data_IF_358680938036
#
_entry.id   IF_358680938036
#
_cell.length_a   1.000
_cell.length_b   1.000
_cell.length_c   1.000
_cell.angle_alpha   90.00
_cell.angle_beta   90.00
_cell.angle_gamma   90.00
#
_symmetry.space_group_name_H-M   'P 1'
#
loop_
_entity.id
_entity.type
_entity.pdbx_description
1 polymer ?
#
# COMPACT_ATOMS: atom_id res chain seq x y z
N UNK A 1 -43.75 -68.24 -31.21
CA UNK A 1 -43.02 -69.09 -30.20
C UNK A 1 -41.18 -68.64 -30.14
N UNK A 2 -40.80 -68.12 -29.47
CA UNK A 2 -39.34 -67.82 -29.34
C UNK A 2 -38.96 -66.96 -27.86
N UNK A 3 -38.29 -67.68 -27.20
CA UNK A 3 -38.03 -66.56 -25.94
C UNK A 3 -36.69 -66.25 -25.96
N UNK A 4 -36.19 -65.52 -24.52
CA UNK A 4 -34.83 -65.13 -24.22
C UNK A 4 -34.83 -63.78 -24.43
N UNK A 5 -33.96 -62.91 -23.37
CA UNK A 5 -34.09 -63.06 -22.40
C UNK A 5 -33.88 -61.90 -21.45
N UNK A 6 -34.20 -61.63 -20.13
CA UNK A 6 -34.11 -60.55 -19.18
C UNK A 6 -32.68 -60.53 -18.65
N UNK A 7 -31.95 -59.02 -18.49
CA UNK A 7 -30.71 -59.28 -17.67
C UNK A 7 -31.14 -57.22 -17.19
N UNK A 8 -31.52 -57.37 -15.66
CA UNK A 8 -31.43 -56.30 -14.93
C UNK A 8 -30.04 -56.24 -13.96
N UNK A 9 -28.97 -54.97 -14.54
CA UNK A 9 -27.95 -54.41 -13.89
C UNK A 9 -28.26 -53.37 -13.75
N UNK A 10 -28.65 -52.71 -12.39
CA UNK A 10 -28.43 -51.47 -11.88
C UNK A 10 -26.96 -51.03 -11.50
N UNK A 11 -26.49 -49.58 -12.11
CA UNK A 11 -25.31 -49.53 -11.32
C UNK A 11 -25.77 -47.86 -11.15
N UNK A 12 -25.45 -47.11 -10.07
CA UNK A 12 -25.16 -45.96 -9.35
C UNK A 12 -23.85 -45.37 -9.53
N UNK A 13 -24.37 -43.89 -10.46
CA UNK A 13 -23.20 -42.91 -10.14
C UNK A 13 -23.63 -41.48 -10.30
N UNK A 14 -23.18 -41.08 -9.38
CA UNK A 14 -23.30 -39.96 -8.79
C UNK A 14 -22.18 -38.73 -9.42
N UNK A 15 -23.06 -37.32 -10.00
CA UNK A 15 -22.03 -36.56 -9.98
C UNK A 15 -22.24 -35.04 -10.94
N UNK A 16 -22.34 -33.71 -9.96
CA UNK A 16 -22.85 -32.67 -11.08
C UNK A 16 -23.16 -31.50 -10.20
N UNK A 17 -22.21 -31.26 -9.16
CA UNK A 17 -22.88 -30.12 -8.38
C UNK A 17 -22.44 -28.48 -9.58
N UNK A 18 -24.04 -27.94 -9.29
CA UNK A 18 -23.84 -26.61 -10.42
C UNK A 18 -22.92 -25.57 -9.64
N UNK A 19 -21.96 -25.15 -11.03
CA UNK A 19 -21.27 -24.75 -10.96
C UNK A 19 -21.14 -23.45 -10.36
N UNK A 20 -19.34 -23.00 -9.12
CA UNK A 20 -19.58 -21.60 -8.52
C UNK A 20 -19.64 -21.01 -10.20
N UNK A 21 -19.72 -19.78 -9.76
CA UNK A 21 -19.78 -18.55 -10.17
C UNK A 21 -18.10 -18.34 -10.42
N UNK A 22 -17.70 -18.13 -11.34
CA UNK A 22 -16.03 -17.70 -10.80
C UNK A 22 -16.12 -16.19 -11.35
N UNK A 23 -16.09 -15.69 -9.94
CA UNK A 23 -15.58 -14.73 -9.31
C UNK A 23 -13.83 -14.79 -9.77
N UNK A 24 -13.86 -13.75 -10.91
CA UNK A 24 -12.76 -13.70 -12.02
C UNK A 24 -12.07 -12.38 -10.56
N UNK A 25 -11.23 -12.35 -9.99
CA UNK A 25 -10.48 -11.44 -9.30
C UNK A 25 -9.74 -10.38 -10.65
N UNK A 26 -9.87 -9.25 -10.28
CA UNK A 26 -9.03 -8.10 -11.49
C UNK A 26 -7.67 -8.67 -11.66
N UNK A 27 -7.45 -8.39 -12.42
CA UNK A 27 -6.00 -9.12 -13.04
C UNK A 27 -4.82 -8.25 -12.31
N UNK A 28 -4.30 -8.65 -11.30
CA UNK A 28 -3.27 -8.52 -10.57
C UNK A 28 -2.52 -7.32 -11.71
N UNK A 29 -1.96 -6.13 -10.93
CA UNK A 29 -1.87 -4.92 -11.84
C UNK A 29 0.16 -5.64 -12.37
N UNK A 30 0.15 -4.84 -13.21
CA UNK A 30 1.45 -5.85 -14.14
C UNK A 30 2.41 -4.64 -12.98
N UNK A 31 3.27 -5.23 -12.55
CA UNK A 31 5.11 -4.50 -11.98
C UNK A 31 5.53 -3.58 -13.29
N UNK A 32 4.87 -1.95 -12.99
CA UNK A 32 5.76 -1.35 -13.81
C UNK A 32 6.93 -1.26 -13.19
N UNK A 33 8.18 -1.30 -13.82
CA UNK A 33 9.35 -0.45 -13.64
C UNK A 33 9.19 0.69 -13.47
N UNK A 34 9.10 1.40 -12.36
CA UNK A 34 8.48 2.99 -11.95
C UNK A 34 10.40 3.40 -11.52
N UNK A 35 11.50 4.31 -12.01
CA UNK A 35 12.39 4.72 -11.49
C UNK A 35 11.36 6.18 -11.29
N UNK A 36 11.70 6.22 -10.00
CA UNK A 36 11.24 7.32 -9.50
C UNK A 36 12.52 8.42 -10.35
N UNK A 37 12.12 9.48 -10.72
CA UNK A 37 12.91 10.59 -10.57
C UNK A 37 12.96 11.80 -9.65
N UNK A 38 13.05 11.70 -8.53
CA UNK A 38 12.93 12.04 -6.93
C UNK A 38 13.97 13.72 -7.21
N UNK A 39 14.82 13.63 -7.87
CA UNK A 39 16.05 14.39 -7.85
C UNK A 39 15.57 15.24 -8.96
N UNK A 40 14.30 15.48 -9.79
CA UNK A 40 14.13 16.16 -10.68
C UNK A 40 12.68 16.76 -9.76
N UNK A 41 12.39 16.82 -8.59
CA UNK A 41 11.11 17.46 -7.94
C UNK A 41 11.85 18.98 -7.31
N UNK A 42 10.99 19.73 -7.70
CA UNK A 42 11.26 21.29 -7.32
C UNK A 42 10.72 21.22 -5.58
N UNK A 43 11.25 21.84 -4.98
CA UNK A 43 11.64 22.43 -3.61
C UNK A 43 10.16 22.96 -3.28
N UNK A 44 9.39 22.57 -2.11
CA UNK A 44 8.24 22.93 -2.37
C UNK A 44 6.88 22.52 -2.92
N UNK A 45 7.45 21.68 -3.72
CA UNK A 45 6.48 20.88 -4.41
C UNK A 45 5.74 19.91 -3.23
N UNK A 46 4.40 19.79 -3.06
CA UNK A 46 3.63 19.00 -2.25
C UNK A 46 3.40 17.49 -3.09
N UNK A 47 3.46 16.94 -1.58
CA UNK A 47 2.96 15.06 -2.02
C UNK A 47 1.46 14.71 -0.79
N UNK A 48 0.78 14.41 -1.41
CA UNK A 48 -0.78 14.04 -0.72
C UNK A 48 -0.30 12.69 -0.13
N UNK A 49 -0.76 11.92 0.81
CA UNK A 49 -0.74 10.74 1.57
C UNK A 49 -1.78 10.41 2.65
N UNK A 50 -2.13 9.38 2.27
CA UNK A 50 -3.10 8.45 3.45
C UNK A 50 -2.52 7.80 4.42
N UNK A 51 -3.05 7.32 5.28
CA UNK A 51 -2.11 6.04 6.24
C UNK A 51 -3.37 5.06 6.10
N UNK A 52 -2.56 3.88 5.54
CA UNK A 52 -3.17 2.71 5.32
C UNK A 52 -3.52 1.76 6.27
N UNK A 53 -3.03 1.82 7.85
CA UNK A 53 -2.65 1.21 8.83
C UNK A 53 -2.89 2.25 9.93
N UNK A 54 -3.65 2.16 11.05
CA UNK A 54 -3.84 2.81 12.37
C UNK A 54 -2.00 2.74 12.72
N UNK A 55 -1.84 4.18 13.64
CA UNK A 55 -0.71 4.23 14.12
C UNK A 55 -1.33 4.86 15.39
N UNK A 56 -1.18 3.93 16.37
CA UNK A 56 -1.53 3.81 18.30
C UNK A 56 -0.52 4.96 18.96
N UNK A 57 -1.53 5.05 19.92
CA UNK A 57 -0.59 6.53 20.81
C UNK A 57 -0.09 5.32 22.06
N UNK A 58 0.97 6.06 22.96
CA UNK A 58 1.40 5.25 24.17
C UNK A 58 0.15 5.12 25.32
N UNK A 59 0.75 4.27 25.86
CA UNK A 59 -0.39 3.62 27.15
C UNK A 59 0.41 3.71 28.33
N UNK A 60 -0.09 3.79 29.68
CA UNK A 60 0.63 3.46 30.90
C UNK A 60 1.57 2.26 30.83
N UNK A 61 1.48 0.89 30.09
CA UNK A 61 2.37 0.04 29.91
C UNK A 61 2.90 0.28 28.33
N UNK A 62 2.75 0.79 27.32
CA UNK A 62 3.80 1.35 26.85
C UNK A 62 4.01 2.73 26.84
N UNK A 63 5.24 3.71 26.89
CA UNK A 63 5.21 4.97 27.18
C UNK A 63 6.08 5.23 25.76
N UNK A 64 6.38 4.68 24.66
CA UNK A 64 6.89 5.12 23.42
C UNK A 64 6.50 3.80 22.50
N UNK A 65 6.00 3.84 21.37
CA UNK A 65 5.36 3.64 20.12
C UNK A 65 6.43 3.36 19.11
N UNK A 66 7.15 3.15 18.71
CA UNK A 66 7.95 3.19 17.44
C UNK A 66 7.58 2.24 16.41
N UNK A 67 7.47 2.01 15.38
CA UNK A 67 6.48 1.16 14.17
C UNK A 67 6.96 1.57 12.98
N UNK A 68 7.44 1.17 11.95
CA UNK A 68 7.36 1.22 10.66
C UNK A 68 5.92 1.53 10.01
N UNK A 69 6.06 2.44 9.22
CA UNK A 69 4.26 2.30 8.77
C UNK A 69 4.51 2.93 6.65
N UNK A 70 3.46 2.64 6.35
CA UNK A 70 3.31 2.50 5.26
C UNK A 70 2.27 3.60 4.91
N UNK A 71 2.26 5.08 3.66
CA UNK A 71 1.22 5.85 2.90
C UNK A 71 1.41 5.20 1.83
N UNK A 72 -0.07 5.34 1.12
CA UNK A 72 -0.65 5.44 -0.21
C UNK A 72 -0.47 7.18 -0.28
N UNK A 73 0.63 7.56 -2.12
CA UNK A 73 0.29 8.60 -2.46
C UNK A 73 -0.72 8.62 -3.55
N UNK A 74 -1.41 10.23 -2.48
CA UNK A 74 -3.01 9.97 -3.78
C UNK A 74 -3.03 11.29 -4.61
N UNK A 75 -2.04 11.93 -5.06
CA UNK A 75 -1.48 12.72 -6.30
C UNK A 75 -0.52 12.44 -6.71
N UNK A 76 -1.00 12.73 -8.43
CA UNK A 76 0.69 12.67 -9.00
C UNK A 76 1.46 13.55 -8.83
N UNK A 77 2.99 13.47 -8.69
CA UNK A 77 3.87 14.60 -8.19
C UNK A 77 4.42 14.90 -9.48
N UNK A 78 4.27 16.24 -10.06
CA UNK A 78 4.90 16.58 -10.74
C UNK A 78 6.26 17.01 -11.36
N UNK A 79 6.85 17.25 -12.12
CA UNK A 79 8.06 17.93 -12.40
C UNK A 79 7.72 18.82 -13.23
N UNK A 80 8.08 20.54 -12.82
CA UNK A 80 8.17 21.31 -13.85
C UNK A 80 9.75 21.37 -14.85
N UNK A 81 9.84 21.38 -15.95
CA UNK A 81 8.40 22.42 -16.68
C UNK A 81 7.56 21.66 -17.52
N UNK A 82 7.90 19.96 -17.84
CA UNK A 82 7.27 19.63 -18.82
C UNK A 82 5.58 18.94 -18.32
N UNK A 83 5.72 19.22 -16.68
CA UNK A 83 4.36 18.14 -16.20
C UNK A 83 4.68 17.03 -16.20
N UNK A 84 5.76 15.89 -16.13
CA UNK A 84 5.84 14.92 -16.72
C UNK A 84 5.95 14.24 -14.68
N UNK A 85 5.16 13.29 -14.82
CA UNK A 85 4.65 12.65 -13.18
C UNK A 85 6.17 11.50 -13.06
N UNK A 86 6.51 12.52 -12.08
CA UNK A 86 7.85 11.50 -11.71
C UNK A 86 7.50 11.23 -9.99
N UNK A 87 6.31 11.03 -9.72
CA UNK A 87 5.94 9.99 -9.03
C UNK A 87 4.50 9.66 -8.56
N UNK A 88 4.37 8.64 -9.35
CA UNK A 88 2.57 8.54 -9.71
C UNK A 88 1.57 8.32 -8.50
N UNK A 89 0.91 9.08 -8.58
CA UNK A 89 -0.64 8.53 -7.58
C UNK A 89 -0.45 6.58 -7.34
N UNK A 90 -0.87 6.40 -5.92
CA UNK A 90 -1.08 5.28 -5.56
C UNK A 90 0.61 4.39 -5.14
N UNK A 91 1.44 5.10 -5.73
CA UNK A 91 2.68 4.79 -5.12
C UNK A 91 2.89 4.72 -3.75
N UNK A 92 3.46 3.81 -2.91
CA UNK A 92 3.61 3.81 -1.64
C UNK A 92 5.18 4.64 -0.71
N UNK A 93 4.65 5.45 0.31
CA UNK A 93 5.89 6.39 0.94
C UNK A 93 5.97 5.51 2.28
N UNK A 94 7.17 4.53 2.72
CA UNK A 94 7.45 4.09 3.65
C UNK A 94 8.45 5.15 4.92
N UNK A 95 7.79 4.73 6.12
CA UNK A 95 8.11 5.39 7.36
C UNK A 95 8.26 4.91 8.38
N UNK A 96 9.25 5.21 9.61
CA UNK A 96 9.29 5.19 10.77
C UNK A 96 8.53 6.46 11.31
N UNK A 97 7.37 5.40 12.13
CA UNK A 97 6.16 6.25 12.88
C UNK A 97 7.22 6.01 14.78
N UNK A 98 7.06 7.93 15.28
CA UNK A 98 7.57 7.24 16.93
C UNK A 98 6.74 8.56 17.04
N UNK A 99 6.04 8.05 18.74
CA UNK A 99 5.00 8.40 19.05
C UNK A 99 5.66 8.20 21.25
N UNK A 100 5.98 8.94 22.13
CA UNK A 100 6.07 9.20 23.49
C UNK A 100 5.06 9.84 24.09
N UNK A 101 4.16 10.56 23.52
CA UNK A 101 2.79 11.13 24.45
C UNK A 101 3.22 12.61 24.14
N UNK A 102 4.73 12.57 23.88
CA UNK A 102 4.80 14.17 24.09
C UNK A 102 5.23 14.82 22.67
N UNK A 103 5.49 14.16 21.77
CA UNK A 103 6.61 13.90 20.50
C UNK A 103 5.88 13.03 20.04
N UNK A 104 5.45 13.20 18.28
CA UNK A 104 4.51 12.75 17.38
C UNK A 104 5.57 12.80 16.07
N UNK A 105 6.31 12.30 15.44
CA UNK A 105 6.45 12.15 13.86
C UNK A 105 6.53 10.90 13.00
N UNK A 106 6.94 11.44 11.66
CA UNK A 106 7.08 10.32 10.97
C UNK A 106 8.35 10.44 9.98
N UNK A 107 9.76 9.83 10.55
CA UNK A 107 11.14 9.78 9.75
C UNK A 107 10.36 9.02 8.33
N UNK A 108 10.51 9.60 7.63
CA UNK A 108 10.12 9.43 6.03
C UNK A 108 11.73 7.93 5.49
N UNK A 109 11.54 6.84 4.77
CA UNK A 109 12.56 6.54 4.53
C UNK A 109 12.94 5.83 3.09
N UNK A 110 11.62 5.48 2.17
CA UNK A 110 11.47 4.72 1.02
C UNK A 110 10.25 4.88 0.51
N UNK A 111 10.69 5.24 -1.15
CA UNK A 111 9.39 4.90 -2.03
C UNK A 111 9.47 3.59 -2.77
N UNK A 112 8.29 3.45 -2.97
CA UNK A 112 7.97 2.53 -3.68
C UNK A 112 6.57 2.46 -4.78
N UNK A 113 6.84 1.48 -5.68
CA UNK A 113 6.07 1.65 -6.73
C UNK A 113 4.32 1.03 -6.65
N UNK A 114 4.87 -0.13 -5.56
CA UNK A 114 3.75 -0.87 -4.99
C UNK A 114 3.94 -1.71 -4.26
N UNK A 115 3.10 -2.74 -3.86
CA UNK A 115 3.49 -3.40 -2.81
C UNK A 115 4.31 -4.46 -3.09
N UNK A 116 4.67 -5.44 -3.94
CA UNK A 116 5.48 -5.83 -4.70
C UNK A 116 7.00 -5.33 -4.78
N UNK A 117 7.06 -4.14 -5.29
CA UNK A 117 8.31 -2.85 -5.00
C UNK A 117 8.89 -3.51 -3.71
N UNK A 118 7.82 -3.09 -2.99
CA UNK A 118 7.99 -2.73 -1.46
C UNK A 118 8.56 -4.23 -0.83
N UNK A 119 8.05 -4.82 -0.73
CA UNK A 119 8.33 -6.55 -0.21
C UNK A 119 9.44 -6.87 -0.62
N UNK A 120 9.92 -6.74 -2.00
CA UNK A 120 10.80 -6.72 -2.77
C UNK A 120 12.33 -5.84 -2.38
N UNK A 121 12.38 -4.95 -1.47
CA UNK A 121 12.67 -3.76 -1.10
C UNK A 121 13.74 -3.30 -2.57
N UNK A 122 12.89 -2.69 -3.45
CA UNK A 122 13.04 -2.47 -4.71
C UNK A 122 12.24 -0.79 -4.83
N UNK A 123 12.62 0.27 -4.24
CA UNK A 123 12.02 1.49 -3.95
C UNK A 123 13.38 2.48 -4.28
N UNK A 124 13.11 3.76 -4.35
CA UNK A 124 14.09 4.93 -4.16
C UNK A 124 13.97 4.72 -2.42
N UNK A 125 15.37 4.55 -1.93
CA UNK A 125 15.68 4.38 -0.87
C UNK A 125 16.58 5.52 -0.46
N UNK A 126 16.25 6.65 0.62
CA UNK A 126 17.11 7.94 1.09
C UNK A 126 16.25 9.17 0.42
N UNK A 127 14.72 8.44 0.38
CA UNK A 127 13.60 9.71 0.38
C UNK A 127 13.81 11.32 1.53
N UNK A 128 14.31 10.12 2.85
CA UNK A 128 14.59 11.23 3.84
C UNK A 128 15.37 12.60 3.48
N UNK A 129 16.32 12.49 2.80
CA UNK A 129 16.80 13.50 2.00
C UNK A 129 16.30 14.83 1.09
N UNK A 130 15.21 14.22 0.67
CA UNK A 130 14.37 15.09 0.07
C UNK A 130 13.13 15.47 0.69
N UNK A 131 12.56 15.09 1.87
CA UNK A 131 11.43 15.12 2.96
C UNK A 131 11.86 15.70 4.22
N UNK A 132 11.10 16.47 4.86
CA UNK A 132 11.04 16.79 6.28
C UNK A 132 10.59 15.82 6.79
N UNK A 133 10.93 15.46 8.11
CA UNK A 133 9.73 14.49 9.10
C UNK A 133 8.65 15.30 8.99
N UNK A 134 7.66 14.63 9.23
CA UNK A 134 6.65 14.99 9.27
C UNK A 134 5.50 14.94 10.81
N UNK A 135 5.47 15.90 11.59
CA UNK A 135 4.97 16.17 13.37
C UNK A 135 3.14 15.57 12.82
N UNK A 136 2.94 15.11 14.32
CA UNK A 136 1.78 14.43 14.67
C UNK A 136 0.98 14.95 15.63
N UNK A 137 -0.02 15.06 15.64
CA UNK A 137 -0.41 15.23 17.32
C UNK A 137 -0.19 13.91 17.77
N UNK A 138 0.40 13.89 19.50
CA UNK A 138 1.23 12.66 20.36
C UNK A 138 -0.13 12.28 21.37
N UNK A 139 -0.91 13.19 21.08
CA UNK A 139 -2.11 12.76 22.12
C UNK A 139 -3.13 11.74 21.17
N UNK A 140 -3.16 11.65 19.77
CA UNK A 140 -4.07 11.53 18.81
C UNK A 140 -3.30 10.27 17.86
N UNK A 141 -2.08 10.64 17.66
CA UNK A 141 -1.58 9.58 16.81
C UNK A 141 -1.70 10.32 15.37
N UNK A 142 -2.10 9.15 14.60
CA UNK A 142 -2.45 9.15 12.96
C UNK A 142 -3.78 8.12 13.08
N UNK A 143 -4.75 9.27 12.29
CA UNK A 143 -5.85 7.86 11.95
C UNK A 143 -5.85 7.40 11.05
N UNK A 144 -6.36 6.12 10.61
CA UNK A 144 -6.96 5.81 9.73
C UNK A 144 -7.17 6.23 8.03
N UNK A 145 -6.89 6.51 7.09
CA UNK A 145 -7.51 7.58 5.96
C UNK A 145 -7.32 8.65 6.10
N UNK A 146 -6.48 9.27 7.47
CA UNK A 146 -5.93 11.08 7.41
C UNK A 146 -5.02 11.51 6.60
N UNK A 147 -5.34 12.34 5.61
CA UNK A 147 -4.65 12.67 4.65
C UNK A 147 -3.56 13.53 5.59
N UNK A 148 -2.26 13.31 5.16
CA UNK A 148 -0.90 13.80 5.15
C UNK A 148 -0.25 14.27 3.92
N UNK A 149 -0.18 15.77 4.20
CA UNK A 149 1.05 16.70 3.03
C UNK A 149 2.29 16.37 3.34
N UNK A 150 3.23 15.99 2.47
CA UNK A 150 4.65 16.05 2.99
C UNK A 150 5.61 17.15 1.76
N UNK A 151 5.98 17.73 1.65
CA UNK A 151 7.00 18.78 1.01
C UNK A 151 8.37 18.39 1.08
N UNK A 152 8.45 18.31 -0.41
CA UNK A 152 9.66 18.41 -1.22
C UNK A 152 10.79 19.57 -0.48
N UNK A 153 12.09 19.17 0.02
CA UNK A 153 13.04 19.93 0.27
C UNK A 153 14.13 20.08 -0.85
#
# INVERSE_FOLDING_TARGET
MKRLLYLVVSIYGSTGLVGCGLFTAPPQPTPKQVTFKVNQITAGTPMNLIGLIPMDVPNPRQKVVTNNTVFRVTNDVVGSPDSVTLIPQDSLLSGTYYNDGNKCYISWQALYSDYRAMELNQGYLGIDKRLANTSCNPQIGIQPGQNITVTFQ
#
